data_IF_187674922598
#
_entry.id   IF_187674922598
#
_cell.length_a   1.000
_cell.length_b   1.000
_cell.length_c   1.000
_cell.angle_alpha   90.00
_cell.angle_beta   90.00
_cell.angle_gamma   90.00
#
_symmetry.space_group_name_H-M   'P 1'
#
loop_
_entity.id
_entity.type
_entity.pdbx_description
1 polymer ?
#
# COMPACT_ATOMS: atom_id res chain seq x y z
N UNK A 1 9.02 -15.24 -8.16
CA UNK A 1 9.50 -15.16 -7.01
C UNK A 1 10.16 -13.95 -6.29
N UNK A 2 10.18 -13.35 -7.21
CA UNK A 2 10.52 -11.21 -7.04
C UNK A 2 9.25 -10.82 -6.46
N UNK A 3 9.59 -9.80 -5.78
CA UNK A 3 8.75 -9.06 -4.64
C UNK A 3 8.60 -7.71 -5.82
N UNK A 4 7.50 -7.15 -5.68
CA UNK A 4 7.07 -6.31 -6.64
C UNK A 4 6.80 -4.84 -5.76
N UNK A 5 7.39 -4.04 -5.75
CA UNK A 5 6.99 -2.54 -4.84
C UNK A 5 6.29 -1.54 -5.67
N UNK A 6 5.93 -0.69 -5.13
CA UNK A 6 5.05 0.61 -5.98
C UNK A 6 4.74 1.63 -5.11
N UNK A 7 5.52 2.94 -5.26
CA UNK A 7 4.50 3.78 -4.39
C UNK A 7 4.03 4.51 -5.24
N UNK A 8 2.33 4.38 -3.79
CA UNK A 8 1.61 4.40 -4.06
C UNK A 8 1.38 6.30 -4.26
N UNK A 9 1.97 7.08 -3.70
CA UNK A 9 2.09 8.20 -3.90
C UNK A 9 2.01 8.87 -5.14
N UNK A 10 2.78 8.10 -6.04
CA UNK A 10 3.15 7.99 -7.15
C UNK A 10 1.70 7.92 -8.29
N UNK A 11 1.56 6.48 -8.10
CA UNK A 11 0.16 5.61 -8.26
C UNK A 11 -1.00 6.84 -8.41
N UNK A 12 -1.01 7.32 -6.91
CA UNK A 12 -2.14 8.23 -6.95
C UNK A 12 -2.51 9.32 -7.56
N UNK A 13 -1.02 10.11 -8.32
CA UNK A 13 -0.61 11.18 -8.71
C UNK A 13 -0.91 10.86 -10.49
N UNK A 14 -0.02 9.51 -10.91
CA UNK A 14 -0.89 9.55 -12.39
C UNK A 14 -2.16 9.26 -12.18
N UNK A 15 -2.80 8.41 -11.09
CA UNK A 15 -4.54 8.14 -12.06
C UNK A 15 -4.66 9.50 -11.58
N UNK A 16 -4.53 10.84 -10.53
CA UNK A 16 -5.28 11.89 -10.81
C UNK A 16 -5.13 12.96 -11.80
N UNK A 17 -3.80 12.60 -12.77
CA UNK A 17 -3.11 13.24 -13.82
C UNK A 17 -3.85 12.93 -14.90
N UNK A 18 -4.03 11.25 -15.14
CA UNK A 18 -4.57 10.58 -16.46
C UNK A 18 -6.18 10.74 -16.15
N UNK A 19 -6.70 10.37 -14.97
CA UNK A 19 -7.90 9.73 -15.24
C UNK A 19 -9.00 10.30 -13.78
N UNK A 20 -8.80 11.92 -13.68
CA UNK A 20 -9.49 12.65 -12.47
C UNK A 20 -10.67 12.25 -11.93
N UNK A 21 -11.69 11.78 -12.85
CA UNK A 21 -12.77 11.89 -12.30
C UNK A 21 -12.67 10.40 -11.49
N UNK A 22 -12.07 9.29 -11.98
CA UNK A 22 -11.62 8.00 -11.28
C UNK A 22 -11.13 8.10 -9.96
N UNK A 23 -9.82 9.49 -10.10
CA UNK A 23 -9.54 9.21 -8.53
C UNK A 23 -10.61 10.50 -7.86
N UNK A 24 -10.93 10.64 -8.29
CA UNK A 24 -11.89 11.46 -7.33
C UNK A 24 -13.39 10.39 -6.58
N UNK A 25 -13.44 9.87 -7.18
CA UNK A 25 -14.57 8.66 -7.06
C UNK A 25 -13.93 7.84 -5.97
N UNK A 26 -12.34 7.33 -5.86
CA UNK A 26 -11.59 6.46 -4.81
C UNK A 26 -10.94 7.12 -4.06
N UNK A 27 -10.81 8.58 -3.98
CA UNK A 27 -10.53 9.14 -2.82
C UNK A 27 -12.20 9.69 -2.23
N UNK A 28 -13.31 9.58 -2.20
CA UNK A 28 -14.77 10.19 -1.79
C UNK A 28 -15.25 8.38 -1.56
N UNK A 29 -15.74 7.88 -2.25
CA UNK A 29 -16.66 6.81 -2.07
C UNK A 29 -15.99 5.73 -0.98
N UNK A 30 -16.77 5.28 0.38
CA UNK A 30 -15.60 4.55 1.24
C UNK A 30 -16.08 3.19 0.72
N UNK A 31 -15.08 2.67 1.01
CA UNK A 31 -15.25 1.07 1.08
C UNK A 31 -15.29 0.22 2.04
N UNK A 32 -15.82 -0.96 2.45
CA UNK A 32 -15.83 -1.80 3.54
C UNK A 32 -14.70 -3.18 2.83
N UNK A 33 -14.02 -3.04 3.84
CA UNK A 33 -12.61 -4.45 4.19
C UNK A 33 -12.89 -5.18 5.38
N UNK A 34 -12.91 -6.25 5.08
CA UNK A 34 -12.85 -7.28 5.98
C UNK A 34 -12.23 -8.42 6.10
N UNK A 35 -11.59 -8.80 7.26
CA UNK A 35 -10.59 -10.06 7.26
C UNK A 35 -11.13 -10.58 8.58
N UNK A 36 -10.96 -11.89 8.62
CA UNK A 36 -11.06 -12.85 9.79
C UNK A 36 -9.69 -13.68 9.76
N UNK A 37 -9.56 -13.69 11.28
CA UNK A 37 -8.13 -14.49 11.21
C UNK A 37 -8.47 -15.61 12.34
N UNK A 38 -7.80 -16.68 11.98
CA UNK A 38 -7.86 -17.66 13.18
C UNK A 38 -6.95 -18.37 12.76
N UNK A 39 -6.55 -18.55 13.85
CA UNK A 39 -4.85 -19.40 14.14
C UNK A 39 -5.01 -20.43 15.72
N UNK A 40 -3.96 -21.14 15.92
CA UNK A 40 -4.14 -21.39 16.76
C UNK A 40 -3.65 -20.76 18.20
N UNK A 41 -3.11 -19.80 18.07
CA UNK A 41 -2.57 -18.22 18.68
C UNK A 41 -3.50 -16.90 18.58
N UNK A 42 -4.35 -16.85 17.45
CA UNK A 42 -4.75 -15.84 17.95
C UNK A 42 -6.32 -16.10 16.99
N UNK A 43 -7.63 -15.37 17.57
CA UNK A 43 -8.96 -15.48 16.89
C UNK A 43 -9.39 -13.93 16.98
N UNK A 44 -9.18 -13.14 15.47
CA UNK A 44 -9.54 -12.19 15.25
C UNK A 44 -10.77 -11.33 14.14
N UNK A 45 -11.57 -10.52 14.54
CA UNK A 45 -12.43 -10.09 13.36
C UNK A 45 -11.58 -8.91 13.08
N UNK A 46 -11.18 -8.34 11.78
CA UNK A 46 -11.04 -6.66 11.18
C UNK A 46 -12.32 -6.60 10.21
N UNK A 47 -12.39 -5.12 10.54
CA UNK A 47 -13.35 -4.21 9.94
C UNK A 47 -12.61 -3.06 9.81
N UNK A 48 -12.66 -2.78 8.60
CA UNK A 48 -12.35 -0.82 8.57
C UNK A 48 -13.55 -0.52 6.97
N UNK A 49 -14.10 0.80 7.24
CA UNK A 49 -14.43 1.29 6.50
C UNK A 49 -14.22 2.43 5.61
N UNK A 50 -13.15 3.33 4.69
CA UNK A 50 -12.44 3.29 4.10
C UNK A 50 -12.47 4.04 2.48
N UNK A 51 -12.23 5.45 2.22
CA UNK A 51 -11.86 5.35 0.89
C UNK A 51 -10.13 4.36 0.40
N UNK A 52 -10.40 3.87 -1.03
CA UNK A 52 -8.84 3.30 -1.27
C UNK A 52 -7.93 4.51 -1.26
N UNK A 53 -8.46 5.51 -1.95
CA UNK A 53 -7.39 6.63 -1.92
C UNK A 53 -7.82 7.58 -0.31
N UNK A 54 -6.85 7.47 0.57
CA UNK A 54 -7.19 8.11 2.25
C UNK A 54 -6.33 9.82 1.94
N UNK A 55 -7.28 10.55 2.36
CA UNK A 55 -6.69 11.78 2.31
C UNK A 55 -6.51 12.76 3.12
N UNK A 56 -5.37 13.79 3.90
CA UNK A 56 -5.21 14.47 4.74
C UNK A 56 -6.37 15.43 4.92
N UNK A 57 -6.25 15.82 6.16
CA UNK A 57 -7.41 17.47 6.24
C UNK A 57 -6.51 18.23 5.48
N UNK A 58 -5.48 18.03 4.79
CA UNK A 58 -5.06 19.08 3.55
C UNK A 58 -5.47 18.60 2.14
N UNK A 59 -6.11 17.93 1.83
CA UNK A 59 -6.12 17.12 0.80
C UNK A 59 -4.99 16.50 0.41
N UNK A 60 -3.99 16.33 0.77
CA UNK A 60 -2.77 15.47 0.63
C UNK A 60 -3.15 13.79 0.20
N UNK A 61 -2.61 13.10 -0.27
CA UNK A 61 -2.61 12.05 -0.63
C UNK A 61 -1.61 10.85 0.80
N UNK A 62 -2.67 10.13 1.33
CA UNK A 62 -1.59 9.94 2.97
C UNK A 62 -1.83 8.50 2.84
N UNK A 63 -2.52 7.69 1.89
CA UNK A 63 -2.62 5.83 2.09
C UNK A 63 -3.68 5.81 0.49
N UNK A 64 -2.70 4.60 -0.09
CA UNK A 64 -3.55 4.21 -1.25
C UNK A 64 -3.79 2.53 -0.71
N UNK A 65 -5.09 1.91 -0.86
CA UNK A 65 -5.32 0.98 0.19
C UNK A 65 -5.89 -0.25 -0.92
N UNK A 66 -4.53 -0.91 -2.05
CA UNK A 66 -5.21 -1.99 -2.97
C UNK A 66 -5.68 -3.36 -2.00
N UNK A 67 -6.28 -3.90 -1.90
CA UNK A 67 -6.62 -5.02 -1.02
C UNK A 67 -7.75 -6.05 -1.49
N UNK A 68 -8.04 -6.49 -3.00
CA UNK A 68 -8.98 -6.81 -3.39
C UNK A 68 -9.59 -8.15 -2.85
N UNK A 69 -8.60 -9.12 -1.73
CA UNK A 69 -9.09 -9.92 -1.10
C UNK A 69 -9.93 -10.08 0.22
N UNK A 70 -9.81 -8.76 0.29
CA UNK A 70 -10.51 -8.74 1.97
C UNK A 70 -11.76 -7.28 1.63
N UNK A 71 -11.35 -6.99 0.27
CA UNK A 71 -12.86 -5.71 0.12
C UNK A 71 -14.00 -6.59 -0.05
N UNK A 72 -15.17 -6.46 0.62
CA UNK A 72 -16.28 -6.90 0.83
C UNK A 72 -17.27 -6.05 -0.45
N UNK A 73 -18.86 -6.81 -0.71
CA UNK A 73 -19.75 -6.30 -0.88
C UNK A 73 -19.69 -4.55 -0.97
N UNK A 74 -20.14 -4.49 -2.28
CA UNK A 74 -20.34 -2.74 -2.60
C UNK A 74 -21.89 -2.51 -1.48
N UNK A 75 -21.97 -1.73 -0.59
CA UNK A 75 -22.79 -1.57 0.58
C UNK A 75 -24.11 -0.66 -0.33
N UNK A 76 -23.95 0.34 -2.14
CA UNK A 76 -24.87 1.10 -1.95
C UNK A 76 -25.48 0.76 -3.05
N UNK A 77 -25.92 1.65 -4.55
CA UNK A 77 -26.94 0.81 -5.51
C UNK A 77 -25.67 0.33 -6.71
N UNK A 78 -26.63 -0.62 -6.90
CA UNK A 78 -25.65 -1.52 -8.03
C UNK A 78 -24.53 -0.47 -9.30
N UNK A 79 -25.35 0.32 -9.64
CA UNK A 79 -25.00 1.48 -10.66
C UNK A 79 -23.83 2.15 -10.46
N UNK A 80 -23.83 2.55 -8.96
CA UNK A 80 -23.03 3.09 -8.57
C UNK A 80 -21.44 1.94 -8.29
N UNK A 81 -21.66 0.77 -7.40
CA UNK A 81 -20.36 -0.22 -7.77
C UNK A 81 -20.26 -0.75 -9.15
N UNK A 82 -20.85 -0.38 -9.81
CA UNK A 82 -20.32 -0.90 -11.33
C UNK A 82 -19.68 0.37 -11.47
N UNK A 83 -19.76 1.72 -11.36
CA UNK A 83 -18.88 2.81 -11.42
C UNK A 83 -17.41 3.18 -10.80
N UNK A 84 -17.54 2.16 -9.55
CA UNK A 84 -16.33 1.90 -8.38
C UNK A 84 -15.53 0.87 -9.24
N UNK A 85 -16.20 0.05 -9.37
CA UNK A 85 -15.07 -1.30 -9.68
C UNK A 85 -14.90 -0.77 -11.19
N UNK A 86 -15.34 -0.12 -12.22
CA UNK A 86 -14.75 0.29 -13.32
C UNK A 86 -13.67 1.19 -13.12
N UNK A 87 -13.44 2.16 -11.95
CA UNK A 87 -12.35 3.21 -11.82
C UNK A 87 -11.01 2.34 -10.87
N UNK A 88 -11.85 1.39 -9.82
CA UNK A 88 -10.49 0.13 -9.49
C UNK A 88 -10.12 -0.25 -10.14
N UNK A 89 -10.49 -0.53 -11.99
CA UNK A 89 -9.98 -1.38 -12.81
C UNK A 89 -9.23 -0.78 -13.08
N UNK A 90 -8.95 0.66 -13.71
CA UNK A 90 -8.27 1.73 -14.34
C UNK A 90 -7.08 1.87 -13.48
N UNK A 91 -7.17 2.11 -11.22
CA UNK A 91 -6.28 1.84 -10.79
C UNK A 91 -5.44 1.06 -11.07
N UNK A 92 -5.99 -0.39 -11.29
CA UNK A 92 -4.93 -1.73 -10.96
C UNK A 92 -4.64 -1.30 -12.38
N UNK A 93 -4.90 -1.26 -13.24
CA UNK A 93 -4.01 -1.42 -14.52
C UNK A 93 -3.03 -0.62 -15.01
N UNK A 94 -3.06 0.60 -13.96
CA UNK A 94 -1.81 1.58 -13.71
C UNK A 94 -1.34 1.07 -12.46
N UNK A 95 -1.29 0.90 -11.66
CA UNK A 95 -0.25 -0.47 -10.63
C UNK A 95 0.48 -1.28 -11.08
N UNK A 96 0.02 -2.01 -12.17
CA UNK A 96 0.60 -3.11 -12.91
C UNK A 96 1.54 -2.15 -14.17
N UNK A 97 1.55 -1.50 -13.80
CA UNK A 97 2.09 -0.75 -15.51
C UNK A 97 3.52 -0.68 -14.86
N UNK A 98 4.26 -1.49 -16.42
CA UNK A 98 5.57 -1.44 -16.00
C UNK A 98 6.67 0.45 -15.67
N UNK A 99 6.10 0.98 -15.62
CA UNK A 99 6.27 2.43 -14.99
C UNK A 99 6.01 2.31 -13.75
N UNK A 100 5.77 1.91 -13.16
CA UNK A 100 5.50 1.85 -11.72
C UNK A 100 6.01 1.04 -10.65
N UNK A 101 5.95 -0.32 -11.28
CA UNK A 101 6.54 -1.39 -10.41
C UNK A 101 7.85 -1.34 -10.67
N UNK A 102 8.94 -1.72 -9.48
CA UNK A 102 9.87 -2.02 -9.35
C UNK A 102 10.43 -3.60 -9.06
N UNK A 103 10.28 -4.16 -9.50
CA UNK A 103 10.84 -5.57 -9.37
C UNK A 103 12.56 -5.82 -8.52
N UNK A 104 12.35 -6.49 -7.29
CA UNK A 104 13.21 -7.09 -6.57
C UNK A 104 13.53 -8.45 -6.50
N UNK A 105 14.82 -8.78 -6.62
CA UNK A 105 14.47 -9.99 -6.00
C UNK A 105 15.40 -10.47 -4.78
N UNK A 106 15.10 -11.01 -3.85
CA UNK A 106 15.77 -11.14 -2.50
C UNK A 106 16.37 -12.83 -2.19
N UNK A 107 17.47 -12.67 -1.46
CA UNK A 107 18.29 -13.67 -0.88
C UNK A 107 18.13 -14.23 0.41
N UNK A 108 18.12 -15.15 0.94
CA UNK A 108 17.93 -15.92 2.05
C UNK A 108 18.56 -14.96 2.79
N UNK A 109 18.00 -14.17 4.29
CA UNK A 109 18.95 -13.36 5.12
C UNK A 109 18.62 -11.69 4.84
N UNK A 110 18.31 -11.73 3.32
CA UNK A 110 17.57 -10.32 3.61
C UNK A 110 16.38 -9.55 4.32
N UNK A 111 16.40 -8.36 4.80
CA UNK A 111 15.08 -7.49 4.87
C UNK A 111 14.86 -6.70 4.35
N UNK A 112 13.71 -6.16 4.26
CA UNK A 112 12.98 -5.53 3.43
C UNK A 112 12.01 -4.67 4.63
N UNK A 113 12.29 -3.50 4.56
CA UNK A 113 11.62 -2.34 5.51
C UNK A 113 10.46 -1.61 4.80
N UNK A 114 9.25 -1.52 4.74
CA UNK A 114 8.05 -0.97 3.77
C UNK A 114 7.45 -0.02 4.72
N UNK A 115 6.83 1.12 4.51
CA UNK A 115 6.15 2.23 4.99
C UNK A 115 4.35 1.50 4.22
N UNK A 116 3.97 0.70 5.02
CA UNK A 116 2.98 -0.30 4.57
C UNK A 116 1.60 0.83 4.29
N UNK A 117 2.12 2.21 4.65
CA UNK A 117 0.51 3.41 3.95
C UNK A 117 1.41 4.10 3.03
N UNK A 118 2.34 3.68 2.34
CA UNK A 118 3.06 4.32 1.24
C UNK A 118 3.26 3.03 -0.09
N UNK A 119 3.67 2.30 0.40
CA UNK A 119 4.35 1.36 -0.31
C UNK A 119 3.38 -0.01 -0.56
N UNK A 120 3.23 0.01 -1.88
CA UNK A 120 2.41 -1.27 -2.07
C UNK A 120 3.13 -3.00 -2.61
N UNK A 121 2.81 -3.88 -2.34
CA UNK A 121 3.45 -4.79 -2.53
C UNK A 121 2.93 -6.23 -3.00
N UNK A 122 3.80 -6.92 -3.93
CA UNK A 122 3.12 -8.14 -4.00
C UNK A 122 4.10 -9.08 -4.50
N UNK A 123 4.12 -10.50 -4.98
CA UNK A 123 5.21 -11.24 -5.71
C UNK A 123 4.65 -11.79 -6.91
N UNK A 124 5.74 -12.32 -7.68
CA UNK A 124 5.02 -12.93 -8.74
C UNK A 124 5.45 -14.57 -8.40
N UNK A 125 4.58 -15.22 -8.93
CA UNK A 125 4.44 -16.44 -8.99
C UNK A 125 5.21 -17.25 -8.94
N UNK A 126 5.39 -18.07 -8.28
CA UNK A 126 7.37 -19.19 -8.40
C UNK A 126 6.82 -20.38 -9.27
N UNK A 127 7.99 -20.37 -9.80
CA UNK A 127 7.98 -21.60 -10.92
C UNK A 127 7.01 -22.85 -10.48
N UNK A 128 5.86 -23.45 -11.17
CA UNK A 128 5.95 -24.40 -10.74
C UNK A 128 6.61 -26.02 -10.85
N UNK A 129 6.41 -27.00 -9.52
CA UNK A 129 7.81 -28.06 -10.15
C UNK A 129 9.04 -28.20 -10.04
N UNK A 130 9.51 -26.69 -9.19
CA UNK A 130 11.01 -26.33 -8.89
C UNK A 130 11.84 -26.96 -7.69
N UNK A 131 10.50 -27.01 -7.07
CA UNK A 131 10.73 -27.47 -5.21
C UNK A 131 11.13 -26.26 -4.61
N UNK A 132 11.33 -25.46 -5.25
CA UNK A 132 11.42 -24.02 -4.69
C UNK A 132 10.73 -23.32 -4.04
N UNK A 133 10.96 -23.58 -2.39
CA UNK A 133 9.99 -23.19 -1.18
C UNK A 133 10.73 -21.30 -0.89
N UNK A 134 9.59 -20.06 -0.91
CA UNK A 134 10.20 -19.23 -0.59
C UNK A 134 9.54 -18.87 0.97
N UNK A 135 9.98 -19.23 2.08
CA UNK A 135 9.99 -19.07 3.33
C UNK A 135 10.33 -17.64 3.56
N UNK A 136 8.80 -17.15 4.30
CA UNK A 136 9.49 -15.42 4.83
C UNK A 136 8.63 -15.35 6.43
N UNK A 137 9.26 -14.59 6.85
CA UNK A 137 8.80 -14.21 8.33
C UNK A 137 8.99 -12.57 7.96
N UNK A 138 7.43 -12.16 8.37
CA UNK A 138 7.12 -10.97 8.89
C UNK A 138 6.78 -10.50 9.97
N UNK A 139 6.26 -8.97 10.13
CA UNK A 139 6.09 -8.71 11.40
C UNK A 139 6.08 -7.04 11.03
N UNK A 140 4.99 -6.40 11.72
CA UNK A 140 5.29 -4.97 11.97
C UNK A 140 5.61 -4.40 13.14
N UNK A 141 6.10 -3.22 12.23
CA UNK A 141 6.10 -1.91 13.60
C UNK A 141 5.13 -0.93 13.35
N UNK A 142 5.68 0.30 14.47
CA UNK A 142 4.33 1.10 14.73
C UNK A 142 5.76 2.61 14.17
N UNK A 143 4.89 3.10 13.33
CA UNK A 143 5.54 4.26 12.55
C UNK A 143 6.46 5.23 13.11
N UNK A 144 5.30 5.42 14.53
CA UNK A 144 5.62 6.58 15.35
C UNK A 144 7.17 6.01 16.12
N UNK A 145 6.72 4.87 16.84
CA UNK A 145 8.07 3.91 17.09
C UNK A 145 9.10 3.90 16.66
N UNK A 146 9.19 3.81 15.40
CA UNK A 146 10.32 4.14 14.06
C UNK A 146 10.85 5.59 14.39
N UNK A 147 9.91 6.47 14.06
CA UNK A 147 10.21 7.83 14.16
C UNK A 147 10.90 7.93 15.65
N UNK A 148 10.13 7.88 16.59
CA UNK A 148 10.78 8.21 17.86
C UNK A 148 12.19 7.81 17.86
N UNK A 149 12.96 6.66 17.87
CA UNK A 149 14.05 5.77 17.98
C UNK A 149 14.74 6.37 16.63
N UNK A 150 14.38 6.79 15.50
CA UNK A 150 15.69 7.74 14.75
C UNK A 150 15.88 8.98 15.31
N UNK A 151 14.98 9.75 15.68
CA UNK A 151 14.90 11.19 16.27
C UNK A 151 16.04 11.00 17.43
N UNK A 152 15.45 9.84 18.11
CA UNK A 152 17.06 10.06 19.65
C UNK A 152 18.42 9.57 18.92
N UNK A 153 18.45 8.54 17.72
CA UNK A 153 19.43 8.32 16.91
C UNK A 153 20.26 9.66 16.34
N UNK A 154 19.65 10.42 16.27
CA UNK A 154 20.04 11.67 15.34
C UNK A 154 20.89 12.47 16.39
N UNK A 155 19.90 12.61 17.71
CA UNK A 155 20.68 13.30 18.73
C UNK A 155 21.84 13.01 19.10
N UNK A 156 22.15 11.81 19.32
CA UNK A 156 23.00 11.24 19.71
C UNK A 156 24.04 11.37 18.41
N UNK A 157 24.06 11.32 17.54
CA UNK A 157 25.06 10.99 16.08
C UNK A 157 25.09 12.61 16.06
N UNK A 158 24.97 13.90 16.62
CA UNK A 158 24.74 15.22 16.17
C UNK A 158 24.37 15.50 14.70
N UNK A 159 23.76 14.45 14.22
CA UNK A 159 22.77 15.18 13.48
C UNK A 159 22.34 16.29 13.34
N UNK A 160 21.74 17.14 12.00
CA UNK A 160 21.96 18.45 12.01
C UNK A 160 19.60 17.89 12.27
N UNK A 161 18.84 18.91 12.60
CA UNK A 161 17.71 18.77 12.81
C UNK A 161 17.01 18.49 10.98
N UNK A 162 16.76 17.70 10.58
CA UNK A 162 16.13 18.07 9.00
C UNK A 162 15.14 17.07 9.00
N UNK A 163 14.44 17.66 9.02
CA UNK A 163 12.70 16.65 8.38
C UNK A 163 13.54 15.76 7.21
N UNK A 164 12.68 14.65 7.26
CA UNK A 164 12.89 13.64 5.59
C UNK A 164 12.02 14.94 4.92
N UNK A 165 12.80 15.87 4.39
CA UNK A 165 12.15 16.48 2.97
C UNK A 165 12.60 15.83 1.57
N UNK A 166 11.48 15.32 1.30
CA UNK A 166 11.37 14.80 -0.41
C UNK A 166 12.23 15.47 -0.91
N UNK A 167 13.08 15.10 -1.94
CA UNK A 167 14.06 16.59 -2.10
C UNK A 167 13.31 17.54 -3.36
N UNK A 168 13.14 18.56 -3.02
CA UNK A 168 13.01 19.63 -4.18
C UNK A 168 14.66 19.65 -5.10
N UNK A 169 14.83 18.99 -6.19
CA UNK A 169 15.60 19.57 -7.17
C UNK A 169 14.70 20.76 -7.98
N UNK A 170 15.76 21.15 -8.36
CA UNK A 170 14.76 22.71 -9.07
C UNK A 170 15.58 22.09 -10.81
#
# INVERSE_FOLDING_TARGET
>A
GEVLLVDALMLASELKEGHKSDYELLSKQPVRFHRSVASPTEEAEHAACRPVIGLDEKGGVQRVTVDEQHRTIFDGAPSEGGKFLESASVLLRLLYSEKLVVSQGFECGDIVILDAKRVLWGKTALKAGTGCEMVCEGGFVSRDDALSKAKILRRRLGAPAGGVGLGKKG
#
